data_IF_111088861486
#
_entry.id   IF_111088861486
#
_cell.length_a   1.000
_cell.length_b   1.000
_cell.length_c   1.000
_cell.angle_alpha   90.00
_cell.angle_beta   90.00
_cell.angle_gamma   90.00
#
_symmetry.space_group_name_H-M   'P 1'
#
loop_
_entity.id
_entity.type
_entity.pdbx_description
1 polymer ?
#
# COMPACT_ATOMS: atom_id res chain seq x y z
N UNK A 1 10.64 -65.25 23.81
CA UNK A 1 10.30 -64.03 22.71
C UNK A 1 9.37 -63.26 22.79
N UNK A 2 9.84 -61.72 23.15
CA UNK A 2 9.56 -60.85 23.84
C UNK A 2 7.81 -60.38 22.98
N UNK A 3 6.96 -60.22 23.32
CA UNK A 3 5.68 -59.74 22.45
C UNK A 3 6.08 -57.99 22.90
N UNK A 4 5.69 -58.16 21.35
CA UNK A 4 5.96 -56.22 21.27
C UNK A 4 4.57 -55.47 20.82
N UNK A 5 4.23 -54.67 22.00
CA UNK A 5 3.21 -54.04 22.07
C UNK A 5 3.53 -52.59 22.67
N UNK A 6 2.64 -51.70 22.33
CA UNK A 6 2.50 -50.83 20.86
C UNK A 6 3.08 -49.68 20.86
N UNK A 7 3.31 -49.09 20.01
CA UNK A 7 3.89 -47.64 19.53
C UNK A 7 2.76 -46.90 20.15
N UNK A 8 3.43 -46.17 21.65
CA UNK A 8 2.35 -45.18 21.91
C UNK A 8 3.41 -44.19 22.40
N UNK A 9 4.29 -43.80 21.21
CA UNK A 9 5.23 -42.59 20.72
C UNK A 9 4.36 -41.55 20.48
N UNK A 10 4.15 -40.29 21.21
CA UNK A 10 3.58 -39.54 21.41
C UNK A 10 3.74 -38.57 19.77
N UNK A 11 2.77 -38.79 19.43
CA UNK A 11 2.95 -37.19 18.45
C UNK A 11 2.91 -36.14 18.79
N UNK A 12 3.92 -35.56 19.66
CA UNK A 12 4.07 -33.93 19.57
C UNK A 12 3.98 -33.39 18.50
N UNK A 13 2.98 -32.65 17.93
CA UNK A 13 2.84 -31.84 17.16
C UNK A 13 3.74 -30.35 17.68
N UNK A 14 5.05 -30.78 17.51
CA UNK A 14 5.80 -29.54 17.71
C UNK A 14 5.64 -28.56 16.80
N UNK A 15 4.26 -27.62 17.25
CA UNK A 15 3.96 -26.43 16.66
C UNK A 15 4.06 -25.88 15.10
N UNK A 16 2.97 -26.31 14.76
CA UNK A 16 2.69 -25.10 13.51
C UNK A 16 3.17 -23.98 13.66
N UNK A 17 4.58 -23.96 12.48
CA UNK A 17 4.74 -22.91 11.99
C UNK A 17 3.66 -22.12 11.64
N UNK A 18 2.71 -21.82 11.87
CA UNK A 18 1.81 -21.06 11.43
C UNK A 18 2.59 -19.95 11.25
N UNK A 19 3.30 -19.80 9.84
CA UNK A 19 3.58 -18.34 9.47
C UNK A 19 2.20 -17.16 10.06
N UNK A 20 2.11 -16.86 10.90
CA UNK A 20 1.09 -16.07 11.41
C UNK A 20 2.38 -14.70 10.33
N UNK A 21 2.17 -14.42 9.33
CA UNK A 21 2.12 -13.37 8.62
C UNK A 21 1.02 -12.80 9.20
N UNK A 22 1.56 -12.10 10.02
CA UNK A 22 0.68 -10.94 10.53
C UNK A 22 1.19 -9.80 9.82
N UNK A 23 0.16 -9.69 9.27
CA UNK A 23 0.18 -8.38 8.47
C UNK A 23 0.48 -7.01 9.25
N UNK A 24 1.53 -6.21 8.98
CA UNK A 24 2.10 -5.34 9.69
C UNK A 24 0.48 -4.05 10.02
N UNK A 25 0.83 -4.06 10.96
CA UNK A 25 -0.57 -2.76 11.78
C UNK A 25 -0.90 -1.96 10.35
N UNK A 26 -1.61 -1.21 10.45
CA UNK A 26 -2.55 -0.88 9.12
C UNK A 26 -1.50 0.65 8.84
N UNK A 27 -1.11 0.94 10.50
CA UNK A 27 -0.35 2.47 10.36
C UNK A 27 1.06 2.20 9.79
N UNK A 28 1.67 0.90 10.22
CA UNK A 28 2.77 0.58 9.53
C UNK A 28 2.84 0.30 7.89
N UNK A 29 2.04 -0.23 8.01
CA UNK A 29 1.64 -0.24 6.37
C UNK A 29 1.18 0.76 5.20
N UNK A 30 0.61 1.67 5.74
CA UNK A 30 0.51 3.38 5.45
C UNK A 30 2.07 3.66 5.38
N UNK A 31 2.96 4.13 6.32
CA UNK A 31 3.91 4.02 6.64
C UNK A 31 4.65 3.88 5.75
N UNK A 32 5.30 2.34 5.53
CA UNK A 32 5.77 1.71 5.00
C UNK A 32 5.98 1.91 3.13
N UNK A 33 3.83 2.17 2.99
CA UNK A 33 3.97 1.92 1.27
C UNK A 33 4.39 3.76 1.25
N UNK A 34 4.34 4.76 2.18
CA UNK A 34 4.39 6.10 1.70
C UNK A 34 5.73 6.10 1.39
N UNK A 35 7.10 5.49 2.53
CA UNK A 35 8.14 5.59 2.21
C UNK A 35 8.60 4.83 0.88
N UNK A 36 8.22 3.81 0.58
CA UNK A 36 8.56 3.27 -1.08
C UNK A 36 7.91 4.20 -1.95
N UNK A 37 6.95 4.46 -1.90
CA UNK A 37 6.63 5.28 -2.98
C UNK A 37 7.43 6.88 -3.34
N UNK A 38 8.18 7.56 -1.72
CA UNK A 38 8.83 8.44 -1.57
C UNK A 38 10.25 7.86 -2.46
N UNK A 39 11.02 6.96 -1.94
CA UNK A 39 12.42 6.86 -2.43
C UNK A 39 11.87 6.16 -4.09
N UNK A 40 11.19 5.76 -4.58
CA UNK A 40 10.58 5.23 -5.64
C UNK A 40 10.68 6.73 -6.80
N UNK A 41 10.33 7.32 -5.68
CA UNK A 41 10.12 9.21 -6.40
C UNK A 41 11.29 9.62 -6.52
N UNK A 42 12.13 9.90 -5.82
CA UNK A 42 13.97 10.52 -5.97
C UNK A 42 14.66 9.47 -6.24
N UNK A 43 14.61 8.37 -6.78
CA UNK A 43 15.63 7.57 -7.80
C UNK A 43 14.71 7.77 -8.95
N UNK A 44 13.11 8.15 -9.73
CA UNK A 44 12.67 8.26 -10.55
C UNK A 44 13.47 10.14 -11.30
N UNK A 45 13.81 10.38 -10.42
CA UNK A 45 14.09 12.20 -10.09
C UNK A 45 15.47 11.93 -11.08
N UNK A 46 15.99 11.09 -10.15
CA UNK A 46 17.62 10.65 -10.06
C UNK A 46 17.80 9.72 -11.75
N UNK A 47 16.74 9.63 -11.91
CA UNK A 47 16.98 9.03 -13.74
C UNK A 47 16.98 9.64 -14.80
N UNK A 48 16.07 11.30 -14.23
CA UNK A 48 15.89 12.32 -14.94
C UNK A 48 14.15 12.48 -15.61
N UNK A 49 13.39 11.94 -15.04
CA UNK A 49 12.08 11.83 -15.10
C UNK A 49 11.90 13.16 -14.65
N UNK A 50 11.09 14.24 -15.70
CA UNK A 50 10.68 15.18 -14.62
C UNK A 50 9.21 15.01 -13.39
N UNK A 51 9.10 16.04 -12.62
CA UNK A 51 8.72 15.83 -11.36
C UNK A 51 6.86 15.87 -11.94
N UNK A 52 6.53 17.10 -12.74
CA UNK A 52 5.29 16.78 -13.41
C UNK A 52 4.98 15.40 -14.15
N UNK A 53 5.83 14.46 -15.19
CA UNK A 53 5.21 13.60 -15.83
C UNK A 53 5.21 12.70 -14.90
N UNK A 54 6.05 12.75 -13.80
CA UNK A 54 5.92 11.43 -12.83
C UNK A 54 4.69 11.50 -11.76
N UNK A 55 4.38 12.69 -11.46
CA UNK A 55 3.29 12.85 -10.66
C UNK A 55 2.09 13.09 -11.31
N UNK A 56 1.86 13.39 -12.64
CA UNK A 56 0.43 13.11 -13.56
C UNK A 56 0.12 11.44 -14.02
N UNK A 57 1.72 10.28 -13.95
CA UNK A 57 1.49 8.96 -14.15
C UNK A 57 1.20 8.69 -12.71
N UNK A 58 1.45 8.93 -12.00
CA UNK A 58 1.04 8.14 -10.45
C UNK A 58 -0.52 8.85 -9.85
N UNK A 59 -1.12 9.77 -11.00
CA UNK A 59 -2.51 10.02 -10.48
C UNK A 59 -3.27 8.71 -11.88
N UNK A 60 -2.61 8.88 -12.53
CA UNK A 60 -2.89 7.78 -13.33
C UNK A 60 -3.08 6.33 -12.90
N UNK A 61 -1.81 5.67 -12.59
CA UNK A 61 -2.23 5.04 -11.79
C UNK A 61 -2.58 4.69 -10.55
N UNK A 62 -2.81 5.29 -9.71
CA UNK A 62 -3.75 5.14 -8.54
C UNK A 62 -5.17 5.43 -8.74
N UNK A 63 -5.64 6.37 -9.87
CA UNK A 63 -6.93 5.84 -9.93
C UNK A 63 -7.59 4.74 -10.75
N UNK A 64 -6.65 4.05 -11.92
CA UNK A 64 -6.81 3.00 -12.48
C UNK A 64 -6.99 2.07 -11.35
N UNK A 65 -6.35 1.50 -10.39
CA UNK A 65 -6.01 0.94 -8.86
C UNK A 65 -7.18 0.87 -8.16
N UNK A 66 -7.79 2.58 -8.43
CA UNK A 66 -8.99 2.40 -7.43
C UNK A 66 -10.10 1.74 -8.47
N UNK A 67 -10.43 2.04 -9.19
CA UNK A 67 -11.45 1.73 -10.35
C UNK A 67 -11.60 0.30 -10.75
N UNK A 68 -10.44 -0.15 -10.35
CA UNK A 68 -10.11 -2.09 -10.76
C UNK A 68 -11.18 -2.50 -9.38
N UNK A 69 -10.89 -1.85 -8.40
CA UNK A 69 -11.07 -2.61 -7.02
C UNK A 69 -12.45 -1.96 -6.97
N UNK A 70 -13.26 -0.82 -6.97
CA UNK A 70 -14.22 -0.40 -6.83
C UNK A 70 -15.59 0.02 -7.97
N UNK A 71 -14.61 -0.07 -8.93
CA UNK A 71 -15.45 0.46 -10.34
C UNK A 71 -15.42 1.70 -10.53
N UNK A 72 -15.72 2.08 -11.79
CA UNK A 72 -15.71 3.73 -12.19
C UNK A 72 -16.40 4.33 -11.59
N UNK A 73 -17.86 3.97 -11.75
CA UNK A 73 -18.71 4.95 -11.08
C UNK A 73 -18.31 4.94 -9.07
N UNK A 74 -18.06 4.39 -8.59
CA UNK A 74 -17.21 4.45 -7.14
C UNK A 74 -16.03 5.34 -7.15
N UNK A 75 -15.33 5.56 -8.64
CA UNK A 75 -14.45 6.55 -8.25
C UNK A 75 -14.51 7.60 -8.56
N UNK A 76 -15.58 7.46 -9.54
CA UNK A 76 -16.22 9.30 -10.24
C UNK A 76 -16.49 9.76 -8.62
N UNK A 77 -17.69 9.19 -7.73
CA UNK A 77 -18.12 9.72 -6.84
C UNK A 77 -17.08 10.17 -5.54
N UNK A 78 -16.07 9.49 -5.15
CA UNK A 78 -14.88 9.65 -4.63
C UNK A 78 -13.86 10.75 -5.18
N UNK A 79 -13.69 11.12 -6.50
CA UNK A 79 -13.06 12.18 -6.93
C UNK A 79 -13.85 13.72 -7.04
N UNK A 80 -15.23 13.10 -6.90
CA UNK A 80 -16.17 14.67 -6.74
C UNK A 80 -15.54 16.04 -5.93
N UNK A 81 -15.68 16.55 -6.82
CA UNK A 81 -14.99 18.15 -6.19
C UNK A 81 -13.25 18.10 -6.14
N UNK A 82 -12.63 16.94 -6.24
CA UNK A 82 -11.72 17.37 -6.06
C UNK A 82 -11.13 18.57 -6.86
N UNK A 83 -11.60 18.94 -8.00
CA UNK A 83 -10.65 20.23 -8.86
C UNK A 83 -11.18 21.65 -8.21
N UNK A 84 -12.26 21.36 -7.23
CA UNK A 84 -12.70 22.56 -6.63
C UNK A 84 -11.45 22.29 -5.00
N UNK A 85 -11.27 21.39 -4.77
CA UNK A 85 -10.78 21.17 -3.68
C UNK A 85 -9.17 21.96 -3.91
N UNK A 86 -8.61 21.34 -5.05
CA UNK A 86 -7.24 22.11 -5.82
C UNK A 86 -7.35 23.69 -6.02
N UNK A 87 -8.60 23.87 -6.23
CA UNK A 87 -8.89 25.44 -6.43
C UNK A 87 -8.68 26.27 -5.70
N UNK A 88 -9.50 25.83 -3.87
CA UNK A 88 -8.94 25.88 -2.55
C UNK A 88 -7.85 26.60 -2.29
N UNK A 89 -6.78 25.62 -2.84
CA UNK A 89 -5.53 26.08 -2.60
C UNK A 89 -5.27 24.74 -1.47
N UNK A 90 -6.12 23.52 -1.52
CA UNK A 90 -5.80 22.38 -0.24
C UNK A 90 -4.35 21.66 0.03
N UNK A 91 -3.93 21.53 -1.81
CA UNK A 91 -2.93 20.64 -2.21
C UNK A 91 -1.51 22.06 -1.90
N UNK A 92 -1.60 23.28 -2.19
CA UNK A 92 -0.83 23.76 -2.02
C UNK A 92 0.05 24.00 -0.67
N UNK A 93 1.10 23.29 -0.57
CA UNK A 93 2.08 23.23 0.92
C UNK A 93 2.45 24.37 0.68
N UNK A 94 2.36 25.58 0.23
CA UNK A 94 3.35 26.60 0.30
C UNK A 94 2.24 28.38 -0.07
N UNK A 95 1.20 27.83 1.20
CA UNK A 95 0.27 28.87 1.10
C UNK A 95 0.98 30.30 1.79
N UNK A 96 1.84 31.46 1.09
CA UNK A 96 2.40 32.52 2.26
C UNK A 96 1.29 33.19 2.16
N UNK A 97 1.00 33.19 3.69
CA UNK A 97 0.49 34.05 3.91
C UNK A 97 0.63 35.37 3.81
N UNK A 98 0.18 36.37 2.86
CA UNK A 98 0.69 37.53 3.11
C UNK A 98 -0.57 38.78 3.70
#
# INVERSE_FOLDING_TARGET
>A
MAEDFPGDASFDPLDEDGHDASSLPESEQRKLALQNILDAWDEALCEGVESEILATTAIFAALSDMVEVYGEDAVADMTDGLADRVRQGEFTLNRILN
#
